data_IF_749239348473
#
_entry.id   IF_749239348473
#
_cell.length_a   1.000
_cell.length_b   1.000
_cell.length_c   1.000
_cell.angle_alpha   90.00
_cell.angle_beta   90.00
_cell.angle_gamma   90.00
#
_symmetry.space_group_name_H-M   'P 1'
#
loop_
_entity.id
_entity.type
_entity.pdbx_description
1 polymer ?
#
# COMPACT_ATOMS: atom_id res chain seq x y z
N UNK A 1 -12.45 -13.55 -1.75
CA UNK A 1 -12.07 -12.62 -2.78
C UNK A 1 -10.10 -12.34 -2.11
N UNK A 2 -9.50 -12.33 -2.49
CA UNK A 2 -7.93 -11.50 -2.27
C UNK A 2 -7.85 -10.39 -3.01
N UNK A 3 -7.44 -9.54 -1.73
CA UNK A 3 -7.14 -7.50 -2.44
C UNK A 3 -6.31 -7.25 -2.07
N UNK A 4 -5.50 -6.60 -2.71
CA UNK A 4 -4.53 -5.55 -2.43
C UNK A 4 -5.42 -4.09 -1.57
N UNK A 5 -4.66 -4.02 -0.65
CA UNK A 5 -5.27 -2.47 -0.41
C UNK A 5 -4.02 -0.88 -0.91
N UNK A 6 -4.90 -0.21 -1.46
CA UNK A 6 -4.03 1.08 -1.78
C UNK A 6 -4.60 2.02 -0.58
N UNK A 7 -4.97 1.90 0.09
CA UNK A 7 -5.30 2.97 1.31
C UNK A 7 -5.57 2.30 2.40
N UNK A 8 -4.92 3.07 3.41
CA UNK A 8 -5.41 2.75 4.91
C UNK A 8 -6.87 2.35 5.26
N UNK A 9 -7.34 1.22 5.54
CA UNK A 9 -9.10 0.67 6.05
C UNK A 9 -8.88 0.81 7.14
N UNK A 10 -9.79 0.90 8.08
CA UNK A 10 -10.02 0.92 9.38
C UNK A 10 -10.89 -0.21 9.32
N UNK A 11 -10.12 -1.10 10.70
CA UNK A 11 -10.16 -2.77 10.73
C UNK A 11 -10.13 -3.68 9.49
N UNK A 12 -9.50 -3.13 8.88
CA UNK A 12 -9.01 -4.24 7.83
C UNK A 12 -7.70 -4.27 7.59
N UNK A 13 -6.53 -3.19 7.11
CA UNK A 13 -5.54 -2.94 7.17
C UNK A 13 -4.47 -2.09 6.70
N UNK A 14 -3.53 -1.85 6.55
CA UNK A 14 -2.56 -0.91 6.34
C UNK A 14 -2.78 -0.83 4.31
N UNK A 15 -2.11 0.33 4.13
CA UNK A 15 -2.10 0.49 2.71
C UNK A 15 -0.66 -0.47 2.11
N UNK A 16 -1.14 -1.46 0.73
CA UNK A 16 -0.21 -2.64 0.57
C UNK A 16 -0.20 -3.86 1.14
N UNK A 17 -1.11 -3.63 1.96
CA UNK A 17 -1.47 -5.53 2.72
C UNK A 17 -2.41 -5.90 1.58
N UNK A 18 -2.18 -7.10 1.93
CA UNK A 18 -3.19 -7.98 1.27
C UNK A 18 -3.92 -8.76 2.10
N UNK A 19 -5.22 -8.38 2.17
CA UNK A 19 -5.94 -9.09 2.78
C UNK A 19 -7.17 -9.90 2.13
N UNK A 20 -7.89 -11.15 2.66
CA UNK A 20 -8.70 -12.10 2.35
C UNK A 20 -9.95 -11.24 3.09
N UNK A 21 -10.88 -10.94 1.94
CA UNK A 21 -12.11 -10.20 2.46
C UNK A 21 -13.75 -11.02 1.48
N UNK A 22 -14.64 -10.88 1.58
CA UNK A 22 -15.74 -11.59 1.31
C UNK A 22 -15.89 -10.81 -0.28
N UNK A 23 -16.53 -11.22 -1.14
CA UNK A 23 -16.22 -11.05 -2.99
C UNK A 23 -17.50 -9.97 -3.11
N UNK A 24 -18.12 -9.73 -2.46
CA UNK A 24 -19.39 -8.52 -2.37
C UNK A 24 -18.98 -7.24 -1.64
N UNK A 25 -17.77 -7.36 -0.34
CA UNK A 25 -17.43 -5.87 -0.11
C UNK A 25 -16.68 -5.46 -0.74
N UNK A 26 -15.44 -6.69 -1.52
CA UNK A 26 -14.54 -6.03 -2.66
C UNK A 26 -14.95 -5.75 -3.32
N UNK A 27 -15.85 -6.48 -4.27
CA UNK A 27 -16.42 -5.99 -5.49
C UNK A 27 -18.18 -4.53 -5.87
N UNK A 28 -18.46 -4.46 -4.55
CA UNK A 28 -19.22 -3.54 -3.97
C UNK A 28 -18.55 -2.16 -3.32
N UNK A 29 -18.14 -2.39 -2.46
CA UNK A 29 -17.04 -1.36 -1.81
C UNK A 29 -15.98 -0.75 -2.16
N UNK A 30 -14.94 -2.14 -1.48
CA UNK A 30 -13.36 -1.40 -2.07
C UNK A 30 -12.74 -1.11 -3.56
N UNK A 31 -13.46 -1.63 -4.22
CA UNK A 31 -13.06 -1.60 -5.63
C UNK A 31 -13.64 -0.53 -6.70
N UNK A 32 -14.67 0.01 -6.53
CA UNK A 32 -15.50 0.96 -7.12
C UNK A 32 -15.06 2.34 -6.46
N UNK A 33 -14.50 2.30 -5.06
CA UNK A 33 -14.20 3.41 -4.36
C UNK A 33 -12.45 3.77 -4.57
N UNK A 34 -11.41 2.36 -5.49
CA UNK A 34 -10.17 2.32 -5.61
C UNK A 34 -9.57 2.49 -4.27
N UNK A 35 -10.18 2.02 -3.63
CA UNK A 35 -9.52 1.86 -2.14
C UNK A 35 -8.69 -0.18 -2.01
N UNK A 36 -9.08 -0.68 -2.49
CA UNK A 36 -8.43 -1.76 -2.94
C UNK A 36 -8.55 -2.41 -4.49
N UNK A 37 -7.18 -3.37 -4.78
CA UNK A 37 -7.10 -4.07 -6.41
C UNK A 37 -7.27 -5.32 -5.43
N UNK A 38 -7.99 -6.34 -6.64
CA UNK A 38 -7.75 -7.96 -6.81
C UNK A 38 -6.28 -8.34 -6.58
N UNK A 39 -5.81 -8.93 -5.92
CA UNK A 39 -4.76 -9.31 -5.91
C UNK A 39 -4.63 -10.33 -6.51
N UNK A 40 -4.44 -10.45 -7.67
CA UNK A 40 -3.76 -11.47 -9.00
C UNK A 40 -2.36 -11.44 -9.02
N UNK A 41 -1.77 -12.71 -9.17
CA UNK A 41 -0.07 -12.90 -9.23
C UNK A 41 0.74 -12.31 -9.60
N UNK A 42 -0.05 -10.99 -11.17
CA UNK A 42 0.65 -10.40 -11.86
C UNK A 42 0.75 -8.88 -10.75
N UNK A 43 -0.26 -8.87 -10.20
CA UNK A 43 -0.73 -7.48 -9.46
C UNK A 43 0.22 -7.48 -7.67
N UNK A 44 0.49 -8.87 -7.45
CA UNK A 44 1.43 -8.94 -6.34
C UNK A 44 2.79 -8.96 -6.90
N UNK A 45 3.11 -9.14 -7.97
CA UNK A 45 4.40 -9.01 -8.83
C UNK A 45 4.86 -7.77 -9.00
N UNK A 46 3.86 -7.10 -9.88
CA UNK A 46 3.94 -5.59 -10.09
C UNK A 46 3.69 -4.81 -8.49
N UNK A 47 3.60 -5.07 -7.47
CA UNK A 47 3.53 -4.33 -6.00
C UNK A 47 4.65 -4.78 -5.65
N UNK A 48 5.55 -6.13 -5.74
CA UNK A 48 6.66 -6.56 -5.18
C UNK A 48 8.05 -5.46 -5.97
N UNK A 49 7.47 -5.39 -7.08
CA UNK A 49 8.61 -4.65 -8.29
C UNK A 49 8.71 -3.71 -7.50
N UNK A 50 7.76 -2.81 -7.61
CA UNK A 50 7.34 -1.47 -7.35
C UNK A 50 7.59 -1.08 -5.08
N UNK A 51 7.51 -2.32 -4.53
CA UNK A 51 8.19 -1.98 -3.00
C UNK A 51 9.23 -2.02 -3.03
N UNK A 52 9.77 -2.44 -3.62
CA UNK A 52 12.09 -2.44 -4.11
C UNK A 52 12.01 -1.12 -4.17
N UNK A 53 11.16 -0.13 -5.34
CA UNK A 53 11.91 1.18 -5.87
C UNK A 53 10.99 2.25 -4.59
N UNK A 54 10.06 1.55 -3.77
CA UNK A 54 8.78 2.59 -2.59
C UNK A 54 9.89 2.40 -1.53
N UNK A 55 10.89 1.30 -1.00
CA UNK A 55 11.52 1.83 0.25
C UNK A 55 12.65 1.91 -0.31
N UNK A 56 13.69 2.08 -1.46
CA UNK A 56 14.57 3.02 -1.33
C UNK A 56 13.96 4.61 -1.25
N UNK A 57 12.81 4.85 -1.90
CA UNK A 57 12.69 6.53 -2.23
C UNK A 57 11.83 6.96 -0.31
N UNK A 58 11.18 6.30 -0.09
CA UNK A 58 11.31 5.98 1.50
C UNK A 58 12.11 6.46 2.41
N UNK A 59 13.40 5.48 2.36
CA UNK A 59 14.74 5.15 3.26
C UNK A 59 15.37 6.70 2.98
N UNK A 60 15.47 7.06 1.46
CA UNK A 60 15.56 8.13 0.92
C UNK A 60 15.06 9.84 1.98
N UNK A 61 13.57 9.98 1.92
CA UNK A 61 13.01 11.24 2.57
C UNK A 61 13.01 10.74 4.01
N UNK A 62 12.98 9.83 4.46
CA UNK A 62 13.23 9.95 6.13
C UNK A 62 14.87 9.72 6.49
N UNK A 63 15.71 9.99 5.29
CA UNK A 63 16.99 10.38 5.87
C UNK A 63 17.34 12.34 5.59
N UNK A 64 16.24 12.82 4.68
CA UNK A 64 16.42 13.96 4.25
C UNK A 64 15.49 14.70 5.48
N UNK A 65 14.76 14.78 5.85
CA UNK A 65 13.68 14.63 7.04
C UNK A 65 14.72 14.99 8.36
N UNK A 66 15.51 14.11 8.49
CA UNK A 66 16.28 13.86 9.45
C UNK A 66 17.45 14.70 9.74
N UNK A 67 18.00 14.95 8.04
CA UNK A 67 18.68 15.97 8.58
C UNK A 67 18.53 17.36 8.23
N UNK A 68 17.56 17.62 8.38
CA UNK A 68 17.14 19.35 8.04
C UNK A 68 16.93 19.37 9.49
N UNK A 69 16.11 17.94 10.09
CA UNK A 69 15.47 18.62 11.89
C UNK A 69 16.93 18.93 12.52
N UNK A 70 17.87 18.03 12.31
CA UNK A 70 19.43 18.25 12.74
C UNK A 70 19.77 19.44 12.30
N UNK A 71 19.90 20.10 11.11
CA UNK A 71 20.59 21.37 10.77
C UNK A 71 19.62 22.53 11.28
N UNK A 72 18.68 22.39 11.84
CA UNK A 72 17.69 23.83 12.42
C UNK A 72 17.12 24.11 13.97
N UNK A 73 18.55 23.02 14.48
CA UNK A 73 18.78 23.50 15.91
C UNK A 73 20.28 23.70 16.11
#
# INVERSE_FOLDING_TARGET
MQVILLEKVTNLGNLGDVVRVKDGFARNFLIPQRKARRATEAAIADFAARRAELEKIAAEMQYHDTLNSLRSR
#
